data_IF_339577771263
#
_entry.id   IF_339577771263
#
_cell.length_a   1.000
_cell.length_b   1.000
_cell.length_c   1.000
_cell.angle_alpha   90.00
_cell.angle_beta   90.00
_cell.angle_gamma   90.00
#
_symmetry.space_group_name_H-M   'P 1'
#
loop_
_entity.id
_entity.type
_entity.pdbx_description
1 polymer ?
#
# COMPACT_ATOMS: atom_id res chain seq x y z
N UNK A 1 -11.17 -31.31 36.61
CA UNK A 1 -11.57 -29.75 35.63
C UNK A 1 -9.79 -29.23 35.46
N UNK A 2 -8.98 -29.91 34.71
CA UNK A 2 -7.52 -28.96 34.69
C UNK A 2 -7.37 -29.31 33.76
N UNK A 3 -7.94 -29.26 32.30
CA UNK A 3 -6.73 -29.36 30.60
C UNK A 3 -7.68 -29.01 29.94
N UNK A 4 -8.58 -27.72 30.15
CA UNK A 4 -9.55 -26.94 28.41
C UNK A 4 -9.04 -25.94 28.56
N UNK A 5 -8.02 -25.73 28.85
CA UNK A 5 -7.54 -24.12 28.70
C UNK A 5 -6.46 -23.57 28.32
N UNK A 6 -5.61 -24.08 27.19
CA UNK A 6 -4.38 -24.22 27.02
C UNK A 6 -4.15 -24.37 25.29
N UNK A 7 -4.96 -24.19 24.35
CA UNK A 7 -5.24 -24.70 23.06
C UNK A 7 -5.52 -23.06 22.03
N UNK A 8 -5.65 -22.10 22.40
CA UNK A 8 -5.30 -20.95 21.71
C UNK A 8 -3.85 -20.60 21.20
N UNK A 9 -3.71 -21.61 19.98
CA UNK A 9 -2.40 -21.31 19.29
C UNK A 9 -2.80 -19.90 18.71
N UNK A 10 -1.90 -19.27 18.75
CA UNK A 10 -1.12 -18.12 18.47
C UNK A 10 -1.14 -18.23 16.49
N UNK A 11 -1.99 -18.01 15.92
CA UNK A 11 -2.31 -17.96 14.47
C UNK A 11 -1.48 -16.74 14.15
N UNK A 12 -0.53 -16.38 14.68
CA UNK A 12 0.51 -15.30 13.92
C UNK A 12 0.97 -15.52 12.00
N UNK A 13 -0.21 -15.18 11.81
CA UNK A 13 0.24 -15.20 10.40
C UNK A 13 1.05 -14.02 9.41
N UNK A 14 1.94 -13.99 9.18
CA UNK A 14 3.23 -13.30 8.87
C UNK A 14 2.46 -13.22 7.21
N UNK A 15 1.89 -12.39 6.98
CA UNK A 15 1.08 -12.15 5.86
C UNK A 15 2.67 -11.25 4.65
N UNK A 16 3.33 -11.81 4.05
CA UNK A 16 3.53 -11.62 2.87
C UNK A 16 3.45 -9.88 2.64
N UNK A 17 4.73 -8.98 2.18
CA UNK A 17 4.34 -7.72 1.95
C UNK A 17 3.12 -7.40 0.49
N UNK A 18 3.68 -8.52 -0.44
CA UNK A 18 2.82 -8.77 -1.51
C UNK A 18 1.36 -8.88 -1.41
N UNK A 19 1.42 -9.82 -0.39
CA UNK A 19 -0.03 -10.69 -0.08
C UNK A 19 -1.23 -9.32 0.86
N UNK A 20 -0.45 -8.27 1.43
CA UNK A 20 -1.35 -6.90 2.36
C UNK A 20 -1.79 -6.08 1.10
N UNK A 21 -1.15 -5.78 -0.17
CA UNK A 21 -1.09 -5.32 -1.51
C UNK A 21 -2.60 -5.70 -1.78
N UNK A 22 -2.65 -7.30 -2.27
CA UNK A 22 -3.44 -7.57 -3.01
C UNK A 22 -4.83 -7.70 -2.49
N UNK A 23 -5.05 -7.58 -1.44
CA UNK A 23 -5.85 -7.20 -0.34
C UNK A 23 -6.62 -5.64 -0.64
N UNK A 24 -6.04 -5.21 -1.10
CA UNK A 24 -6.99 -3.75 -1.21
C UNK A 24 -7.85 -3.46 -2.55
N UNK A 25 -8.65 -2.54 -1.94
CA UNK A 25 -9.73 -2.52 -2.77
C UNK A 25 -10.03 -0.66 -3.74
N UNK A 26 -10.29 -0.62 -4.63
CA UNK A 26 -11.13 0.56 -4.98
C UNK A 26 -12.03 1.17 -3.74
N UNK A 27 -12.10 2.15 -3.33
CA UNK A 27 -12.85 3.24 -2.47
C UNK A 27 -12.45 2.41 -0.95
N UNK A 28 -11.55 1.73 -1.04
CA UNK A 28 -10.62 1.20 0.78
C UNK A 28 -10.26 3.03 0.88
N UNK A 29 -10.68 3.01 2.67
CA UNK A 29 -10.48 4.84 2.98
C UNK A 29 -9.02 4.42 3.79
N UNK A 30 -8.29 5.88 3.69
CA UNK A 30 -7.12 6.08 4.71
C UNK A 30 -6.45 4.96 5.66
N UNK A 31 -7.54 4.82 6.36
CA UNK A 31 -7.17 4.02 7.52
C UNK A 31 -7.43 2.55 7.69
N UNK A 32 -8.25 1.97 6.42
CA UNK A 32 -8.40 1.02 6.06
C UNK A 32 -6.97 0.49 5.73
N UNK A 33 -6.30 1.16 4.64
CA UNK A 33 -4.55 1.30 4.00
C UNK A 33 -3.87 1.11 5.30
N UNK A 34 -3.88 2.29 6.72
CA UNK A 34 -2.95 1.85 7.42
C UNK A 34 -3.27 0.48 8.38
N UNK A 35 -4.18 0.20 8.15
CA UNK A 35 -4.67 -1.52 9.14
C UNK A 35 -3.79 -2.19 8.14
N UNK A 36 -3.60 -1.79 6.81
CA UNK A 36 -3.49 -3.44 6.10
C UNK A 36 -2.00 -3.25 5.90
N UNK A 37 -1.11 -2.25 5.64
CA UNK A 37 0.17 -2.47 4.75
C UNK A 37 0.98 -1.31 6.03
N UNK A 38 0.52 -0.54 6.78
CA UNK A 38 0.50 0.18 7.84
C UNK A 38 1.07 1.57 7.31
N UNK A 39 2.00 2.56 8.24
CA UNK A 39 2.31 4.00 7.73
C UNK A 39 3.02 4.20 6.31
N UNK A 40 2.43 4.91 5.32
CA UNK A 40 3.32 5.37 4.23
C UNK A 40 4.68 5.82 4.69
N UNK A 41 6.03 5.17 4.17
CA UNK A 41 7.29 6.33 4.44
C UNK A 41 7.21 8.02 3.63
N UNK A 42 6.16 8.05 2.54
CA UNK A 42 6.30 9.28 2.22
C UNK A 42 4.91 9.12 1.66
N UNK A 43 4.16 10.84 1.88
CA UNK A 43 2.80 11.30 1.83
C UNK A 43 3.30 12.77 0.31
N UNK A 44 2.10 12.69 -0.37
CA UNK A 44 2.37 13.93 -0.96
C UNK A 44 0.60 14.27 -1.75
N UNK A 45 0.26 15.24 -2.13
CA UNK A 45 -1.27 15.85 -1.93
C UNK A 45 -1.20 16.69 -2.93
N UNK A 46 -1.95 16.62 -3.54
CA UNK A 46 -2.58 17.76 -4.81
C UNK A 46 -4.06 17.71 -5.06
N UNK A 47 -4.49 18.59 -4.83
CA UNK A 47 -6.15 18.89 -4.16
C UNK A 47 -6.60 17.86 -3.36
N UNK A 48 -7.78 17.09 -4.30
CA UNK A 48 -8.11 16.20 -3.49
C UNK A 48 -7.17 14.52 -3.72
N UNK A 49 -6.74 14.92 -4.30
CA UNK A 49 -5.29 14.13 -5.15
C UNK A 49 -4.32 13.54 -3.78
N UNK A 50 -4.08 12.32 -3.56
CA UNK A 50 -2.94 12.08 -2.31
C UNK A 50 -2.53 10.46 -2.97
N UNK A 51 -0.79 10.89 -3.21
CA UNK A 51 -0.45 9.40 -3.08
C UNK A 51 0.75 9.15 -2.15
N UNK A 52 0.44 8.17 -1.82
CA UNK A 52 1.68 7.32 -0.57
C UNK A 52 1.90 6.67 -1.35
N UNK A 53 3.37 6.59 -0.76
CA UNK A 53 4.74 5.70 -1.18
C UNK A 53 5.36 4.67 -0.18
N UNK A 54 5.10 3.64 -0.73
CA UNK A 54 5.51 2.28 0.34
C UNK A 54 6.97 2.18 -0.69
N UNK A 55 7.90 1.05 -0.11
CA UNK A 55 8.93 0.58 -0.24
C UNK A 55 9.41 -0.47 0.99
N UNK A 56 9.83 -2.15 -0.24
CA UNK A 56 10.75 -2.59 0.75
C UNK A 56 11.41 -3.09 0.09
N UNK A 57 13.03 -3.28 0.70
CA UNK A 57 13.79 -4.05 0.51
C UNK A 57 13.89 -5.46 -0.07
N UNK A 58 14.03 -5.36 -1.56
CA UNK A 58 14.27 -7.22 -1.37
C UNK A 58 15.32 -7.75 -1.01
N UNK A 59 14.95 -9.37 -0.59
CA UNK A 59 16.54 -10.12 -0.51
C UNK A 59 17.34 -10.83 -1.33
N UNK A 60 16.93 -10.24 -2.81
CA UNK A 60 18.14 -10.27 -3.79
C UNK A 60 18.95 -8.80 -4.35
N UNK A 61 20.17 -8.84 -3.74
CA UNK A 61 20.85 -8.05 -3.92
C UNK A 61 21.03 -6.55 -4.45
N UNK A 62 20.32 -5.93 -3.90
CA UNK A 62 20.10 -4.27 -4.38
C UNK A 62 19.09 -4.25 -4.99
N UNK A 63 18.12 -4.79 -5.29
CA UNK A 63 17.10 -4.85 -6.14
C UNK A 63 15.47 -4.46 -4.89
N UNK A 64 15.14 -2.98 -4.48
CA UNK A 64 13.95 -2.89 -3.84
C UNK A 64 12.39 -2.35 -4.87
N UNK A 65 11.70 -2.95 -4.23
CA UNK A 65 10.33 -2.90 -5.05
C UNK A 65 9.46 -1.85 -4.25
N UNK A 66 9.18 -1.17 -4.86
CA UNK A 66 7.78 0.31 -4.62
C UNK A 66 6.67 0.62 -4.61
N UNK A 67 5.48 0.90 -3.92
CA UNK A 67 4.12 0.74 -4.17
C UNK A 67 4.07 1.89 -3.96
N UNK A 68 3.15 3.04 -5.00
CA UNK A 68 2.27 3.70 -4.45
C UNK A 68 1.05 3.85 -4.68
N UNK A 69 0.61 4.20 -3.51
CA UNK A 69 -1.22 4.02 -3.39
C UNK A 69 -2.21 5.55 -3.79
N UNK A 70 -2.92 5.48 -4.70
CA UNK A 70 -3.06 6.20 -5.58
C UNK A 70 -4.39 6.57 -4.41
N UNK A 71 -5.14 7.89 -3.59
CA UNK A 71 -6.20 8.45 -3.38
C UNK A 71 -6.67 9.10 -4.14
N UNK A 72 -8.20 9.32 -3.99
CA UNK A 72 -8.70 10.99 -4.29
C UNK A 72 -10.33 10.71 -3.32
N UNK A 73 -10.42 12.12 -2.60
CA UNK A 73 -11.21 12.15 -1.83
C UNK A 73 -11.12 11.23 -0.53
N UNK A 74 -10.26 10.84 -0.02
CA UNK A 74 -9.27 9.79 0.78
C UNK A 74 -9.68 8.48 0.35
N UNK A 75 -10.00 8.48 -0.59
CA UNK A 75 -10.32 6.62 -1.09
C UNK A 75 -9.25 6.10 -2.00
N UNK A 76 -9.08 5.28 -1.74
CA UNK A 76 -8.02 3.96 -2.82
C UNK A 76 -8.72 4.24 -4.45
N UNK A 77 -7.95 4.82 -5.20
CA UNK A 77 -7.95 5.22 -6.81
C UNK A 77 -6.98 3.98 -7.79
N UNK A 78 -5.95 3.83 -7.05
CA UNK A 78 -5.31 2.45 -7.37
C UNK A 78 -3.85 2.43 -7.25
N UNK A 79 -3.10 1.37 -7.35
CA UNK A 79 -2.09 0.54 -6.81
C UNK A 79 -1.63 1.14 -8.30
N UNK A 80 0.11 1.68 -8.42
CA UNK A 80 1.37 1.95 -9.08
C UNK A 80 2.36 0.91 -8.29
N UNK A 81 2.81 -0.22 -9.23
CA UNK A 81 4.27 -0.92 -8.61
C UNK A 81 5.35 -0.36 -9.47
N UNK A 82 6.61 0.10 -9.09
CA UNK A 82 7.64 -0.31 -10.21
C UNK A 82 9.34 -0.63 -9.01
N UNK A 83 10.02 -0.82 -9.83
CA UNK A 83 11.33 -1.71 -8.94
C UNK A 83 12.83 -0.76 -9.20
N UNK A 84 13.45 -0.51 -8.34
CA UNK A 84 15.30 -0.40 -8.69
C UNK A 84 15.92 -1.45 -8.06
N UNK A 85 17.06 -1.05 -8.95
CA UNK A 85 18.81 -1.17 -8.26
C UNK A 85 19.38 -0.38 -8.23
N UNK A 86 19.03 -0.27 -6.69
CA UNK A 86 20.29 0.44 -6.17
C UNK A 86 20.68 0.24 -4.70
N UNK A 87 21.59 0.23 -4.64
CA UNK A 87 22.04 0.34 -2.90
C UNK A 87 22.22 1.26 -1.62
N UNK A 88 21.29 0.78 -0.63
CA UNK A 88 21.00 1.40 0.33
C UNK A 88 19.73 1.12 0.99
N UNK A 89 18.96 1.98 1.37
CA UNK A 89 17.74 2.31 2.32
C UNK A 89 16.71 2.10 0.92
N UNK A 90 15.58 1.53 0.69
CA UNK A 90 14.93 1.95 -0.20
C UNK A 90 14.39 3.26 0.03
N UNK A 91 13.73 3.41 1.68
CA UNK A 91 13.05 4.94 1.58
C UNK A 91 14.21 6.21 1.33
N UNK A 92 15.44 6.51 0.45
CA UNK A 92 16.45 6.86 -0.26
C UNK A 92 16.04 7.76 -0.88
N UNK A 93 14.98 6.34 -2.23
CA UNK A 93 15.20 6.37 -3.94
C UNK A 93 13.86 6.43 -4.10
N UNK A 94 13.08 7.03 -3.24
CA UNK A 94 11.69 7.19 -4.12
C UNK A 94 11.78 7.85 -5.18
N UNK A 95 10.98 7.22 -6.30
CA UNK A 95 10.69 8.26 -7.45
C UNK A 95 10.21 9.69 -6.89
N UNK A 96 10.06 10.86 -7.56
CA UNK A 96 9.06 11.59 -7.53
C UNK A 96 7.95 11.17 -8.34
N UNK A 97 6.79 11.99 -7.47
CA UNK A 97 5.29 11.67 -7.68
C UNK A 97 5.13 12.12 -9.12
N UNK A 98 4.33 11.12 -10.25
CA UNK A 98 4.10 11.68 -11.66
C UNK A 98 2.63 11.81 -11.12
N UNK A 99 1.97 12.97 -11.17
CA UNK A 99 0.41 12.98 -11.10
C UNK A 99 -0.33 12.67 -12.37
N UNK A 100 0.30 12.11 -13.70
CA UNK A 100 -0.48 11.78 -14.39
C UNK A 100 -0.55 10.33 -14.65
N UNK A 101 0.22 9.26 -13.87
CA UNK A 101 0.33 8.63 -13.51
C UNK A 101 -1.24 7.66 -12.39
N UNK A 102 -1.89 8.58 -11.91
CA UNK A 102 -2.87 8.59 -11.03
C UNK A 102 -4.00 7.80 -11.91
N UNK A 103 -5.02 6.89 -11.29
CA UNK A 103 -5.86 6.34 -12.24
C UNK A 103 -6.85 7.12 -12.34
N UNK A 104 -7.54 7.05 -13.56
CA UNK A 104 -8.85 8.15 -13.77
C UNK A 104 -9.99 7.39 -13.02
N UNK A 105 -10.46 8.51 -12.52
CA UNK A 105 -12.20 8.03 -11.53
C UNK A 105 -12.75 7.21 -12.69
N UNK A 106 -13.48 6.44 -12.30
CA UNK A 106 -14.56 5.80 -12.96
C UNK A 106 -16.01 5.93 -12.44
N UNK A 107 -16.39 7.71 -12.90
CA UNK A 107 -17.33 7.94 -12.51
C UNK A 107 -18.76 7.22 -12.94
N UNK A 108 -19.63 6.21 -11.88
CA UNK A 108 -20.71 5.72 -12.59
C UNK A 108 -21.68 6.78 -12.20
N UNK A 109 -22.51 7.34 -13.83
CA UNK A 109 -23.29 8.46 -13.85
C UNK A 109 -24.57 7.44 -13.71
N UNK A 110 -25.08 7.54 -12.22
CA UNK A 110 -26.53 7.34 -12.09
C UNK A 110 -28.06 8.32 -12.64
N UNK A 111 -28.15 8.06 -13.80
CA UNK A 111 -29.18 8.66 -14.38
C UNK A 111 -30.07 8.38 -13.03
N UNK A 112 -31.06 9.27 -12.81
CA UNK A 112 -32.27 9.19 -12.00
C UNK A 112 -33.72 9.29 -13.05
#
# INVERSE_FOLDING_TARGET
MKYLLLTVLLLSGCASFDQAYSSIQPNDNKQQIIDLVGQPEDQQFKGNNEAWQYCKTGTSFGVSGYKVIWFYDGKVTGITTYSLHRAGSCEAHFEPIKWENSPDQVIEVRER
#
